data_IF_586465249561
#
_entry.id   IF_586465249561
#
_cell.length_a   1.000
_cell.length_b   1.000
_cell.length_c   1.000
_cell.angle_alpha   90.00
_cell.angle_beta   90.00
_cell.angle_gamma   90.00
#
_symmetry.space_group_name_H-M   'P 1'
#
loop_
_entity.id
_entity.type
_entity.pdbx_description
1 polymer ?
#
# COMPACT_ATOMS: atom_id res chain seq x y z
N UNK A 1 1.63 -8.69 22.20
CA UNK A 1 0.26 -8.14 21.74
C UNK A 1 -0.51 -8.23 19.95
N UNK A 2 0.63 -7.89 19.34
CA UNK A 2 0.48 -7.59 18.14
C UNK A 2 -0.24 -9.11 17.10
N UNK A 3 0.54 -10.30 17.62
CA UNK A 3 -0.24 -11.59 17.24
C UNK A 3 -1.45 -11.82 17.67
N UNK A 4 -1.93 -11.24 18.88
CA UNK A 4 -2.86 -11.25 19.72
C UNK A 4 -4.19 -10.50 19.00
N UNK A 5 -3.67 -9.10 18.79
CA UNK A 5 -4.38 -8.18 17.79
C UNK A 5 -4.95 -8.89 16.42
N UNK A 6 -3.72 -9.64 15.78
CA UNK A 6 -4.08 -10.24 14.59
C UNK A 6 -5.05 -11.32 14.46
N UNK A 7 -4.63 -12.02 15.55
CA UNK A 7 -5.81 -13.36 16.17
C UNK A 7 -7.10 -12.91 16.55
N UNK A 8 -7.62 -11.58 16.93
CA UNK A 8 -8.75 -11.11 17.19
C UNK A 8 -9.30 -10.71 15.80
N UNK A 9 -8.70 -9.99 14.95
CA UNK A 9 -9.28 -9.58 13.74
C UNK A 9 -9.52 -10.75 12.85
N UNK A 10 -8.24 -11.82 12.85
CA UNK A 10 -8.78 -13.03 11.82
C UNK A 10 -10.21 -13.55 12.38
N UNK A 11 -9.98 -13.94 13.76
CA UNK A 11 -11.47 -14.05 14.50
C UNK A 11 -12.50 -13.47 13.66
N UNK A 12 -13.26 -12.61 14.16
CA UNK A 12 -14.15 -11.76 13.77
C UNK A 12 -14.26 -11.74 12.29
N UNK A 13 -13.05 -11.69 11.40
CA UNK A 13 -13.66 -12.20 10.26
C UNK A 13 -14.19 -13.30 9.79
N UNK A 14 -13.49 -14.34 10.51
CA UNK A 14 -13.96 -15.78 10.78
C UNK A 14 -15.26 -16.25 10.80
N UNK A 15 -15.81 -15.04 11.92
CA UNK A 15 -17.34 -15.04 12.21
C UNK A 15 -18.47 -14.98 11.96
N UNK A 16 -17.71 -13.45 10.77
CA UNK A 16 -18.76 -12.69 10.25
C UNK A 16 -18.92 -14.34 8.53
N UNK A 17 -17.82 -14.73 8.20
CA UNK A 17 -18.09 -15.59 7.07
C UNK A 17 -18.65 -16.71 7.20
N UNK A 18 -18.22 -17.57 8.45
CA UNK A 18 -18.94 -19.19 8.96
C UNK A 18 -20.07 -18.85 9.78
N UNK A 19 -20.50 -17.98 10.84
CA UNK A 19 -21.88 -17.89 11.02
C UNK A 19 -21.55 -18.66 12.58
N UNK A 20 -20.26 -19.31 13.03
CA UNK A 20 -20.12 -20.09 13.97
C UNK A 20 -18.93 -19.29 15.57
N UNK A 21 -19.99 -19.30 16.37
CA UNK A 21 -19.61 -18.44 17.41
C UNK A 21 -18.65 -18.89 18.33
N UNK A 22 -18.07 -20.17 18.54
CA UNK A 22 -17.20 -20.42 19.32
C UNK A 22 -15.74 -20.73 18.89
N UNK A 23 -14.76 -19.17 19.09
CA UNK A 23 -13.77 -19.28 19.29
C UNK A 23 -12.84 -18.51 20.43
N UNK A 24 -13.72 -18.54 21.31
CA UNK A 24 -13.27 -17.78 23.08
C UNK A 24 -11.99 -18.85 23.32
N UNK A 25 -11.35 -19.41 22.86
CA UNK A 25 -10.25 -20.29 23.58
C UNK A 25 -9.04 -20.20 22.99
N UNK A 26 -9.43 -19.28 21.51
CA UNK A 26 -7.90 -18.82 20.88
C UNK A 26 -7.88 -17.22 21.27
N UNK A 27 -8.87 -17.06 21.81
CA UNK A 27 -8.51 -15.49 22.73
C UNK A 27 -7.84 -15.17 23.69
N UNK A 28 -7.41 -16.61 24.76
CA UNK A 28 -6.51 -16.50 25.76
C UNK A 28 -5.27 -15.99 25.75
N UNK A 29 -4.93 -14.52 25.33
CA UNK A 29 -3.74 -13.98 25.95
C UNK A 29 -2.93 -15.05 26.60
N UNK A 30 -1.45 -15.35 25.79
CA UNK A 30 -0.28 -15.85 26.36
C UNK A 30 0.66 -14.88 26.61
N UNK A 31 1.06 -14.47 27.60
CA UNK A 31 1.96 -13.30 28.52
C UNK A 31 3.58 -14.03 27.59
N UNK A 32 3.79 -13.28 26.91
CA UNK A 32 4.72 -14.44 26.56
C UNK A 32 6.25 -13.27 27.05
N UNK A 33 7.15 -14.02 27.41
CA UNK A 33 8.30 -13.74 28.33
C UNK A 33 8.72 -12.28 28.04
N UNK A 34 9.25 -11.57 28.83
CA UNK A 34 9.43 -9.73 29.12
C UNK A 34 10.52 -9.55 28.24
N UNK A 35 11.20 -10.23 27.16
CA UNK A 35 11.75 -9.49 26.41
C UNK A 35 11.35 -8.69 25.43
N UNK A 36 10.96 -7.11 25.63
CA UNK A 36 11.04 -6.10 24.89
C UNK A 36 11.84 -5.88 23.44
N UNK A 37 10.96 -6.08 22.75
CA UNK A 37 11.87 -5.69 21.67
C UNK A 37 12.36 -3.95 21.47
N UNK A 38 12.64 -3.27 20.20
CA UNK A 38 13.40 -2.06 20.45
C UNK A 38 11.57 -1.59 19.09
N UNK A 39 10.62 -2.24 18.30
CA UNK A 39 9.95 -2.26 17.88
C UNK A 39 8.54 -1.95 18.21
N UNK A 40 7.86 -1.23 18.35
CA UNK A 40 6.45 -1.10 18.19
C UNK A 40 5.85 -1.24 16.88
N UNK A 41 4.60 -2.02 17.42
CA UNK A 41 3.68 -3.00 16.25
C UNK A 41 2.30 -3.11 16.65
N UNK A 42 1.61 -2.24 15.91
CA UNK A 42 0.43 -2.10 15.85
C UNK A 42 0.04 -3.01 14.54
N UNK A 43 -1.54 -4.04 14.74
CA UNK A 43 -2.16 -3.83 13.70
C UNK A 43 -3.15 -3.40 13.35
N UNK A 44 -3.31 -2.89 11.86
CA UNK A 44 -4.46 -2.13 11.40
C UNK A 44 -5.75 -2.95 10.72
N UNK A 45 -6.33 -2.88 10.62
CA UNK A 45 -7.78 -3.61 9.74
C UNK A 45 -8.43 -2.79 9.15
N UNK A 46 -9.17 -3.46 8.48
CA UNK A 46 -10.84 -2.43 7.59
C UNK A 46 -11.32 -3.58 6.97
N UNK A 47 -12.80 -2.79 6.88
CA UNK A 47 -13.55 -3.77 6.14
C UNK A 47 -14.90 -3.25 6.00
N UNK A 48 -15.59 -3.87 4.92
CA UNK A 48 -17.29 -3.15 5.34
C UNK A 48 -18.42 -3.18 6.23
N UNK A 49 -17.74 -4.16 6.75
CA UNK A 49 -18.58 -5.06 8.20
C UNK A 49 -17.52 -4.07 9.69
N UNK A 50 -16.65 -3.60 9.53
CA UNK A 50 -15.95 -3.66 10.95
C UNK A 50 -15.81 -1.67 11.11
N UNK A 51 -15.66 -0.98 9.97
CA UNK A 51 -15.17 0.39 10.04
C UNK A 51 -16.02 1.51 9.02
N UNK A 52 -16.98 2.12 9.42
CA UNK A 52 -17.44 2.88 8.70
C UNK A 52 -16.43 4.44 8.33
N UNK A 53 -14.98 4.56 9.40
CA UNK A 53 -14.42 5.53 8.91
C UNK A 53 -13.30 5.21 8.39
N UNK A 54 -12.80 4.40 7.33
CA UNK A 54 -11.90 4.55 6.69
C UNK A 54 -10.49 4.57 7.41
N UNK A 55 -10.24 3.36 8.44
CA UNK A 55 -9.05 3.75 9.10
C UNK A 55 -7.58 3.74 8.66
N UNK A 56 -7.96 2.17 7.94
CA UNK A 56 -6.75 2.06 6.62
C UNK A 56 -6.15 3.33 5.73
N UNK A 57 -7.16 3.86 5.15
CA UNK A 57 -6.77 4.98 4.63
C UNK A 57 -6.60 5.98 5.11
N UNK A 58 -6.69 6.33 6.72
CA UNK A 58 -6.64 7.80 7.57
C UNK A 58 -4.81 7.13 7.69
N UNK A 59 -4.68 6.20 8.20
CA UNK A 59 -3.48 5.95 8.46
C UNK A 59 -2.09 5.64 7.18
N UNK A 60 -2.88 5.68 6.28
CA UNK A 60 -1.76 5.70 4.85
C UNK A 60 -1.43 7.24 4.87
N UNK A 61 -2.66 7.52 4.62
CA UNK A 61 -2.63 9.41 4.93
C UNK A 61 -1.65 9.83 5.65
N UNK A 62 -1.57 9.53 6.84
CA UNK A 62 -0.72 9.87 7.71
C UNK A 62 0.63 9.37 7.94
N UNK A 63 0.83 8.32 7.27
CA UNK A 63 2.24 7.64 6.69
C UNK A 63 3.03 9.26 5.26
N UNK A 64 1.59 9.36 4.85
CA UNK A 64 2.38 10.23 3.49
C UNK A 64 2.44 11.64 4.25
N UNK A 65 1.46 12.11 4.99
CA UNK A 65 1.69 13.32 5.31
C UNK A 65 2.64 13.57 6.44
N UNK A 66 2.97 12.59 7.33
CA UNK A 66 4.05 12.97 8.40
C UNK A 66 5.85 12.57 7.54
N UNK A 67 5.93 11.85 6.69
CA UNK A 67 7.04 11.68 5.46
C UNK A 67 7.42 13.19 5.37
N UNK A 68 9.41 13.35 5.91
CA UNK A 68 9.79 14.51 5.72
C UNK A 68 11.05 14.20 4.95
N UNK A 69 12.12 13.22 4.69
CA UNK A 69 12.96 12.26 4.04
C UNK A 69 12.48 11.70 2.77
N UNK A 70 11.71 10.70 3.45
CA UNK A 70 11.79 9.69 2.25
C UNK A 70 10.43 8.57 2.17
N UNK A 71 9.66 8.42 1.22
CA UNK A 71 8.16 7.76 0.95
C UNK A 71 8.14 6.60 0.04
N UNK A 72 8.39 5.35 0.39
CA UNK A 72 8.38 4.17 -1.03
C UNK A 72 7.46 3.26 -0.34
N UNK A 73 7.10 2.88 -1.53
CA UNK A 73 5.58 2.31 -1.32
C UNK A 73 5.93 1.21 -2.64
N UNK A 74 5.20 -0.07 -2.17
CA UNK A 74 5.39 -1.44 -3.00
C UNK A 74 3.74 -1.44 -3.41
N UNK A 75 2.90 -1.33 -4.37
CA UNK A 75 1.87 -2.31 -5.06
C UNK A 75 1.50 -2.72 -6.33
N UNK A 76 0.58 -4.01 -6.22
CA UNK A 76 0.18 -4.36 -7.59
C UNK A 76 -0.18 -3.66 -8.07
N UNK A 77 -1.37 -3.09 -7.17
CA UNK A 77 -2.74 -1.63 -8.07
C UNK A 77 -2.40 -0.12 -7.57
N UNK A 78 -2.24 0.47 -8.57
CA UNK A 78 -1.92 1.97 -8.22
C UNK A 78 -3.17 2.94 -9.11
N UNK A 79 -4.43 2.87 -8.00
CA UNK A 79 -5.39 3.27 -8.33
C UNK A 79 -5.98 4.59 -7.69
N UNK A 80 -5.45 5.45 -7.34
CA UNK A 80 -5.62 6.55 -6.11
C UNK A 80 -6.91 7.34 -6.76
N UNK A 81 -7.32 7.44 -5.75
CA UNK A 81 -8.50 8.48 -5.76
C UNK A 81 -7.73 10.24 -5.20
N UNK A 82 -8.58 11.01 -5.87
CA UNK A 82 -7.60 12.27 -6.25
C UNK A 82 -7.13 12.88 -4.51
N UNK A 83 -7.72 12.69 -3.71
CA UNK A 83 -6.96 12.90 -2.19
C UNK A 83 -6.03 12.60 -1.82
N UNK A 84 -5.67 11.26 -1.71
CA UNK A 84 -4.56 10.18 -1.51
C UNK A 84 -3.65 10.99 -2.99
N UNK A 85 -3.55 11.01 -3.87
CA UNK A 85 -2.86 11.14 -5.15
C UNK A 85 -2.38 12.56 -4.67
N UNK A 86 -2.84 13.46 -4.13
CA UNK A 86 -3.00 14.85 -3.92
C UNK A 86 -1.67 14.79 -2.68
N UNK A 87 -2.11 13.97 -1.48
CA UNK A 87 -1.13 14.02 -0.32
C UNK A 87 0.19 13.83 -0.76
N UNK A 88 0.43 12.56 -1.84
CA UNK A 88 1.76 12.34 -2.45
C UNK A 88 2.64 13.39 -3.51
N UNK A 89 1.57 14.29 -4.10
CA UNK A 89 2.18 15.49 -4.50
C UNK A 89 2.61 16.62 -3.62
N UNK A 90 2.09 16.42 -2.62
CA UNK A 90 2.02 17.90 -1.33
C UNK A 90 3.53 17.00 -0.71
N UNK A 91 4.00 15.52 -0.74
CA UNK A 91 4.77 14.94 0.08
C UNK A 91 6.02 15.62 -0.82
N UNK A 92 5.84 15.13 -2.43
CA UNK A 92 7.20 15.54 -3.12
C UNK A 92 7.60 17.05 -3.08
N UNK A 93 6.57 18.08 -2.99
CA UNK A 93 6.57 19.37 -3.20
C UNK A 93 7.25 20.07 -1.59
N UNK A 94 6.97 19.22 -0.71
CA UNK A 94 7.96 19.45 0.50
C UNK A 94 9.45 19.17 0.50
N UNK A 95 9.75 18.18 -0.54
CA UNK A 95 11.18 17.80 -0.74
C UNK A 95 11.16 16.48 -0.24
N UNK A 96 10.21 15.79 0.10
CA UNK A 96 10.25 14.37 -0.11
C UNK A 96 10.53 13.57 -0.59
N UNK A 97 11.30 12.49 -1.35
CA UNK A 97 11.65 11.06 -1.95
C UNK A 97 11.02 10.34 -2.28
N UNK A 98 10.17 10.49 -2.94
CA UNK A 98 8.57 9.76 -2.66
C UNK A 98 8.87 9.06 -4.02
N UNK A 99 8.90 7.54 -3.69
CA UNK A 99 9.01 6.34 -5.00
C UNK A 99 8.42 5.30 -4.68
N UNK A 100 7.61 4.95 -5.70
CA UNK A 100 6.49 3.44 -6.48
C UNK A 100 6.84 2.68 -6.82
N UNK A 101 6.77 1.68 -6.40
CA UNK A 101 7.05 0.34 -6.94
C UNK A 101 5.80 -0.27 -7.56
N UNK A 102 5.75 -1.01 -8.86
CA UNK A 102 4.79 -1.54 -9.21
C UNK A 102 4.88 -2.91 -9.96
N UNK A 103 4.09 -3.72 -10.48
CA UNK A 103 4.42 -4.63 -11.52
C UNK A 103 4.40 -4.14 -12.80
N UNK A 104 5.51 -4.55 -13.75
CA UNK A 104 5.67 -4.54 -14.86
C UNK A 104 4.56 -5.80 -15.65
N UNK A 105 4.67 -6.83 -15.27
CA UNK A 105 4.16 -7.94 -15.69
C UNK A 105 2.52 -7.99 -14.92
N UNK A 106 1.33 -7.52 -15.81
CA UNK A 106 0.40 -8.11 -14.71
C UNK A 106 -0.20 -8.84 -14.45
N UNK A 107 -0.86 -9.61 -13.68
CA UNK A 107 -1.96 -10.52 -13.79
C UNK A 107 -3.51 -10.24 -14.05
N UNK A 108 -4.00 -8.59 -14.09
CA UNK A 108 -5.52 -8.20 -15.30
C UNK A 108 -4.39 -6.99 -15.45
N UNK A 109 -4.86 -7.30 -16.87
CA UNK A 109 -4.80 -5.95 -17.94
C UNK A 109 -5.14 -4.66 -17.57
N UNK A 110 -6.61 -4.70 -17.22
CA UNK A 110 -7.18 -3.38 -16.77
C UNK A 110 -6.70 -2.35 -15.88
N UNK A 111 -6.18 -3.28 -14.53
CA UNK A 111 -5.47 -2.99 -13.55
C UNK A 111 -4.26 -2.05 -13.84
N UNK A 112 -3.91 -2.93 -15.19
CA UNK A 112 -2.41 -2.22 -15.02
C UNK A 112 -2.96 -0.60 -16.21
N UNK A 113 -4.09 -0.70 -17.18
CA UNK A 113 -3.83 0.37 -17.60
C UNK A 113 -4.46 1.36 -17.01
N UNK A 114 -5.10 1.56 -15.62
CA UNK A 114 -5.20 1.97 -14.62
C UNK A 114 -4.24 2.63 -13.82
N UNK A 115 -3.39 2.05 -13.67
CA UNK A 115 -2.18 1.94 -13.09
C UNK A 115 -1.40 3.25 -13.89
N UNK A 116 -1.08 2.73 -15.02
CA UNK A 116 -0.12 3.31 -16.04
C UNK A 116 -1.01 5.00 -16.42
N UNK A 117 -1.97 5.09 -16.07
CA UNK A 117 -3.02 6.59 -16.11
C UNK A 117 -2.63 7.51 -15.02
N UNK A 118 -2.87 6.46 -13.98
CA UNK A 118 -2.24 7.28 -12.62
C UNK A 118 -0.62 8.08 -12.53
N UNK A 119 0.36 7.35 -13.33
CA UNK A 119 1.59 7.62 -13.75
C UNK A 119 2.02 8.52 -13.92
N UNK A 120 1.08 9.41 -15.09
CA UNK A 120 0.98 10.56 -15.75
C UNK A 120 1.55 11.75 -14.94
N UNK A 121 0.42 12.25 -14.06
CA UNK A 121 0.21 12.85 -12.73
C UNK A 121 1.44 12.81 -12.07
N UNK A 122 1.79 11.86 -11.39
CA UNK A 122 2.30 11.20 -10.40
C UNK A 122 4.05 11.71 -11.23
N UNK A 123 4.44 10.89 -12.36
CA UNK A 123 5.33 11.37 -12.78
C UNK A 123 5.79 12.68 -13.53
N UNK A 124 4.83 13.85 -13.72
CA UNK A 124 4.59 15.16 -13.84
C UNK A 124 5.37 16.12 -12.38
N UNK A 125 4.86 15.70 -11.68
CA UNK A 125 5.41 16.68 -10.15
C UNK A 125 6.53 15.55 -9.58
N UNK A 126 7.09 15.07 -10.10
CA UNK A 126 8.37 14.40 -9.86
C UNK A 126 8.59 13.31 -8.96
N UNK A 127 7.30 12.56 -8.46
CA UNK A 127 7.00 11.35 -8.12
C UNK A 127 8.03 10.43 -8.90
N UNK A 128 8.98 9.09 -8.45
CA UNK A 128 9.34 8.25 -8.87
C UNK A 128 9.09 7.20 -9.05
N UNK A 129 8.49 6.21 -10.34
CA UNK A 129 8.31 5.59 -10.46
C UNK A 129 8.89 3.97 -11.07
N UNK A 130 8.72 3.32 -10.28
CA UNK A 130 9.75 2.00 -10.59
C UNK A 130 8.63 0.83 -11.10
N UNK A 131 9.52 -0.25 -12.24
CA UNK A 131 8.63 -1.51 -12.99
C UNK A 131 8.90 -2.72 -12.38
N UNK A 132 8.66 -3.15 -11.58
CA UNK A 132 9.24 -4.42 -11.47
C UNK A 132 9.51 -5.29 -12.53
N UNK A 133 10.61 -5.85 -13.32
CA UNK A 133 10.53 -6.57 -14.58
C UNK A 133 10.88 -8.09 -13.81
N UNK A 134 11.35 -8.80 -13.48
CA UNK A 134 11.64 -10.30 -12.98
C UNK A 134 10.48 -11.15 -13.15
N UNK A 135 9.18 -10.10 -12.45
CA UNK A 135 8.01 -11.34 -12.58
C UNK A 135 6.63 -10.40 -11.87
N UNK A 136 5.64 -10.66 -11.72
CA UNK A 136 5.02 -10.13 -11.05
C UNK A 136 5.07 -10.16 -9.44
N UNK A 137 5.23 -8.83 -9.10
CA UNK A 137 5.63 -8.31 -7.14
C UNK A 137 4.26 -7.82 -6.90
N UNK A 138 3.95 -8.61 -5.75
CA UNK A 138 2.39 -8.71 -4.92
C UNK A 138 2.74 -7.95 -3.60
N UNK A 139 3.91 -7.78 -3.44
CA UNK A 139 4.22 -6.86 -1.69
C UNK A 139 3.52 -5.61 -2.11
N UNK A 140 2.50 -5.38 -0.78
CA UNK A 140 2.12 -4.35 -0.66
C UNK A 140 3.10 -3.55 1.07
N UNK A 141 3.86 -2.44 0.69
CA UNK A 141 4.60 -1.92 1.77
C UNK A 141 4.77 -0.63 1.51
N UNK A 142 4.40 0.28 2.69
CA UNK A 142 5.01 1.79 2.79
C UNK A 142 5.92 2.00 3.95
N UNK A 143 6.64 2.75 3.21
CA UNK A 143 8.10 3.38 4.57
C UNK A 143 8.08 4.65 4.01
N UNK A 144 8.53 5.01 5.81
CA UNK A 144 9.06 6.05 5.64
C UNK A 144 10.54 6.20 6.95
N UNK A 145 10.98 7.34 7.14
CA UNK A 145 12.10 7.73 8.13
C UNK A 145 11.19 7.21 9.79
N UNK A 146 10.13 7.32 9.79
CA UNK A 146 8.97 7.31 10.63
C UNK A 146 8.53 5.59 11.16
N UNK A 147 8.33 5.30 10.16
CA UNK A 147 7.17 3.96 9.97
C UNK A 147 7.49 3.18 8.76
N UNK A 148 7.09 1.93 9.05
CA UNK A 148 6.83 1.20 7.71
C UNK A 148 5.10 0.63 8.14
N UNK A 149 4.27 0.28 7.17
CA UNK A 149 3.67 -0.79 7.04
C UNK A 149 3.64 -1.93 5.95
N UNK A 150 3.25 -3.09 6.22
CA UNK A 150 3.43 -4.60 5.75
C UNK A 150 1.81 -5.01 6.07
N UNK A 151 1.66 -5.23 4.85
CA UNK A 151 -0.38 -6.06 4.61
C UNK A 151 -0.25 -6.71 3.55
N UNK A 152 -1.76 -6.84 3.19
CA UNK A 152 -2.53 -6.99 2.51
C UNK A 152 -3.50 -5.63 1.37
N UNK A 153 -2.78 -4.67 2.01
CA UNK A 153 -3.59 -3.45 1.20
C UNK A 153 -2.76 -2.95 -0.04
N UNK A 154 -3.69 -3.01 -1.42
CA UNK A 154 -3.45 -2.02 -2.12
C UNK A 154 -3.40 -0.47 -2.18
N UNK A 155 -3.08 0.52 -2.78
CA UNK A 155 -3.31 1.48 -3.18
C UNK A 155 -4.35 1.58 -4.20
N UNK A 156 -5.18 1.11 -3.97
CA UNK A 156 -6.78 1.19 -4.99
C UNK A 156 -7.69 0.89 -3.88
N UNK A 157 -8.80 1.52 -4.70
CA UNK A 157 -10.32 1.93 -4.05
C UNK A 157 -10.74 0.79 -3.51
N UNK A 158 -10.47 -0.58 -3.99
CA UNK A 158 -11.58 -1.26 -3.69
C UNK A 158 -10.49 -2.05 -1.89
N UNK A 159 -9.35 -1.60 -1.82
CA UNK A 159 -8.42 -2.13 -1.14
C UNK A 159 -8.86 -1.15 0.42
N UNK A 160 -9.35 0.14 0.19
CA UNK A 160 -9.41 0.71 1.02
C UNK A 160 -11.00 0.71 1.49
N UNK A 161 -11.38 0.44 0.57
CA UNK A 161 -13.40 0.40 1.02
C UNK A 161 -14.43 -0.68 0.78
N UNK A 162 -13.52 -1.63 0.38
CA UNK A 162 -14.63 -2.84 -0.27
C UNK A 162 -13.84 -3.84 -0.06
N UNK A 163 -13.21 -4.19 0.71
CA UNK A 163 -12.37 -5.34 0.79
C UNK A 163 -11.96 -5.60 2.49
N UNK A 164 -11.96 -6.88 3.11
CA UNK A 164 -11.43 -6.62 4.45
C UNK A 164 -9.55 -6.99 4.36
N UNK A 165 -9.13 -5.84 4.72
CA UNK A 165 -7.44 -5.82 4.57
C UNK A 165 -7.21 -5.47 5.74
N UNK A 166 -5.44 -6.24 6.07
CA UNK A 166 -5.08 -6.09 7.09
C UNK A 166 -3.38 -5.66 7.00
N UNK A 167 -2.74 -4.80 7.95
CA UNK A 167 -1.47 -4.86 7.86
C UNK A 167 -1.33 -4.36 9.22
N UNK A 168 0.28 -4.54 9.38
CA UNK A 168 0.49 -4.04 10.75
C UNK A 168 2.28 -2.52 9.94
N UNK A 169 1.31 -1.83 11.34
CA UNK A 169 2.63 -0.48 11.37
C UNK A 169 3.32 -0.79 12.09
N UNK A 170 4.00 -0.50 12.08
CA UNK A 170 5.88 -1.31 12.60
C UNK A 170 6.73 0.59 13.06
N UNK A 171 7.26 0.96 13.87
CA UNK A 171 8.26 1.53 14.17
C UNK A 171 9.40 1.43 14.81
N UNK A 172 10.80 1.49 14.33
CA UNK A 172 11.88 0.94 15.06
C UNK A 172 12.76 0.88 14.09
N UNK A 173 14.02 1.57 14.47
CA UNK A 173 15.45 1.50 13.78
C UNK A 173 15.74 0.29 13.14
N UNK A 174 15.40 -0.87 13.07
CA UNK A 174 15.51 -2.04 13.04
C UNK A 174 14.89 -2.36 11.85
N UNK A 175 13.46 -2.37 11.86
CA UNK A 175 12.75 -2.74 11.29
C UNK A 175 12.78 -1.82 9.91
N UNK A 176 12.72 -0.68 10.08
CA UNK A 176 13.07 0.59 9.10
C UNK A 176 14.18 0.32 7.93
N UNK A 177 14.90 -0.11 8.41
CA UNK A 177 16.34 -0.23 8.08
C UNK A 177 16.28 -1.63 6.94
N UNK A 178 15.57 -2.94 7.83
CA UNK A 178 15.52 -4.34 7.30
C UNK A 178 14.64 -4.36 5.93
N UNK A 179 13.58 -3.10 5.90
CA UNK A 179 12.30 -2.98 5.27
C UNK A 179 13.39 -1.72 3.79
N UNK A 180 14.04 -0.93 4.49
CA UNK A 180 14.85 0.33 3.74
C UNK A 180 15.69 -0.25 2.78
N UNK A 181 16.65 -2.10 3.21
CA UNK A 181 17.61 -2.61 2.22
C UNK A 181 16.70 -3.62 1.01
N UNK A 182 15.26 -3.81 1.62
CA UNK A 182 14.70 -4.48 0.79
C UNK A 182 14.35 -3.42 -0.61
N UNK A 183 13.61 -2.26 -0.69
CA UNK A 183 13.17 -1.58 -1.28
C UNK A 183 14.68 -0.94 -1.98
N UNK A 184 15.71 -1.03 -1.48
CA UNK A 184 17.72 -0.74 -2.17
C UNK A 184 17.24 -1.82 -2.94
N UNK A 185 17.17 -3.12 -2.93
CA UNK A 185 17.34 -3.90 -3.61
C UNK A 185 16.25 -4.29 -5.29
N UNK A 186 15.10 -3.73 -4.56
CA UNK A 186 14.12 -3.74 -5.10
C UNK A 186 14.03 -3.23 -6.11
N UNK A 187 14.77 -1.61 -5.91
CA UNK A 187 14.97 -0.56 -6.88
C UNK A 187 16.44 -0.78 -7.99
N UNK A 188 17.15 -1.40 -7.51
CA UNK A 188 18.15 -2.00 -8.16
C UNK A 188 17.86 -3.11 -9.39
N UNK A 189 16.87 -4.00 -8.87
CA UNK A 189 16.57 -4.81 -10.22
C UNK A 189 14.90 -4.17 -10.85
N UNK A 190 14.48 -3.27 -11.06
CA UNK A 190 13.25 -2.37 -11.58
C UNK A 190 13.85 -1.50 -12.66
N UNK A 191 12.97 -1.35 -13.31
CA UNK A 191 13.44 0.01 -14.33
C UNK A 191 12.50 0.72 -13.75
N UNK A 192 13.09 1.95 -13.68
CA UNK A 192 12.56 3.54 -13.67
C UNK A 192 11.73 4.40 -15.13
N UNK A 193 10.73 4.44 -14.84
CA UNK A 193 9.87 5.06 -15.53
C UNK A 193 10.15 6.40 -15.90
N UNK A 194 10.80 7.26 -17.17
CA UNK A 194 10.81 8.46 -17.36
C UNK A 194 9.16 8.85 -18.01
N UNK A 195 9.20 10.24 -17.18
CA UNK A 195 7.53 10.79 -17.58
C UNK A 195 7.91 10.90 -19.67
N UNK A 196 9.04 10.95 -19.92
CA UNK A 196 8.86 11.01 -21.86
C UNK A 196 8.79 10.03 -22.32
N UNK A 197 9.07 8.55 -21.35
CA UNK A 197 8.95 7.08 -22.24
C UNK A 197 7.39 7.02 -22.09
N UNK A 198 6.86 7.19 -20.33
CA UNK A 198 4.98 7.19 -20.67
C UNK A 198 4.34 8.04 -21.21
N UNK A 199 4.76 9.44 -21.65
CA UNK A 199 4.30 10.18 -22.93
C UNK A 199 4.02 9.29 -24.20
N UNK A 200 5.23 8.86 -24.38
CA UNK A 200 5.25 8.17 -25.94
C UNK A 200 4.85 6.97 -25.66
N UNK A 201 4.19 6.12 -24.87
CA UNK A 201 2.82 5.19 -24.74
C UNK A 201 2.14 5.32 -25.96
N UNK A 202 1.43 4.10 -26.87
CA UNK A 202 0.96 4.13 -27.82
C UNK A 202 -0.56 4.79 -27.78
N UNK A 203 -0.79 5.71 -28.93
CA UNK A 203 -2.12 6.46 -28.85
C UNK A 203 -3.51 5.64 -28.19
N UNK A 204 -3.25 4.20 -28.60
CA UNK A 204 -4.96 3.89 -28.30
C UNK A 204 -4.99 3.73 -26.98
N UNK A 205 -3.74 3.84 -26.10
CA UNK A 205 -3.64 3.70 -24.19
C UNK A 205 -4.25 4.97 -24.09
N UNK A 206 -3.86 5.96 -25.20
CA UNK A 206 -4.07 7.77 -24.27
C UNK A 206 -5.64 8.06 -24.64
N UNK A 207 -6.20 7.08 -25.37
CA UNK A 207 -8.12 6.87 -25.59
C UNK A 207 -8.93 6.81 -24.75
N UNK A 208 -8.12 4.74 -24.35
CA UNK A 208 -8.91 4.04 -23.56
C UNK A 208 -8.83 4.34 -22.20
N UNK A 209 -7.29 4.84 -21.43
CA UNK A 209 -7.22 4.96 -20.25
C UNK A 209 -7.98 5.90 -19.68
N UNK A 210 -8.18 7.38 -19.93
CA UNK A 210 -9.22 8.05 -19.02
C UNK A 210 -10.46 7.68 -18.67
N UNK A 211 -11.02 6.63 -19.95
CA UNK A 211 -12.40 6.23 -20.00
C UNK A 211 -12.27 5.32 -19.10
N UNK A 212 -11.66 4.35 -18.45
CA UNK A 212 -11.57 3.14 -17.88
C UNK A 212 -11.22 4.29 -16.69
N UNK A 213 -10.69 5.16 -16.47
CA UNK A 213 -10.64 5.85 -15.29
C UNK A 213 -11.73 6.46 -14.77
N UNK A 214 -13.12 6.82 -15.65
CA UNK A 214 -14.15 6.60 -15.15
C UNK A 214 -15.10 6.19 -14.71
N UNK A 215 -14.76 4.75 -14.50
CA UNK A 215 -15.27 3.07 -13.74
C UNK A 215 -14.05 2.81 -12.97
N UNK A 216 -13.31 3.52 -12.20
CA UNK A 216 -11.81 3.26 -11.80
C UNK A 216 -12.62 2.52 -10.35
N UNK A 217 -13.42 3.01 -9.47
CA UNK A 217 -14.24 2.77 -8.40
C UNK A 217 -14.86 1.04 -8.60
N UNK A 218 -15.27 0.74 -9.96
CA UNK A 218 -15.76 -0.29 -10.01
C UNK A 218 -14.68 -1.79 -9.97
N UNK A 219 -13.34 -1.47 -10.01
CA UNK A 219 -12.52 -2.24 -10.18
C UNK A 219 -11.48 -2.30 -8.85
#
# INVERSE_FOLDING_TARGET
>A
EAVWNLTVVFLQMWEASAFEKEHIDYLRYKKLPDKAGDTYCQVIADGPAFNPNNSIESVYNQMITFADEYLYITTPYLVLEDYMQQSLIEAVHRGVDVRILTPYIPDKKYAKLLTNYNYGILLREGIRIYEYTPGFIHAKQILSENAAIVGTINMDYRSFYLHYENGVWMSGKKIQEDIRQDFAYLFETCEEISYESWKHRPRRWKLIQPILNLFSTLF
#
